data_IF_832980873756
#
_entry.id   IF_832980873756
#
_cell.length_a   1.000
_cell.length_b   1.000
_cell.length_c   1.000
_cell.angle_alpha   90.00
_cell.angle_beta   90.00
_cell.angle_gamma   90.00
#
_symmetry.space_group_name_H-M   'P 1'
#
loop_
_entity.id
_entity.type
_entity.pdbx_description
1 polymer ?
#
# COMPACT_ATOMS: atom_id res chain seq x y z
N UNK A 1 2.01 -13.56 -2.10
CA UNK A 1 1.75 -11.86 -2.21
C UNK A 1 3.21 -11.74 -0.82
N UNK A 2 3.37 -11.35 0.27
CA UNK A 2 3.98 -10.93 0.51
C UNK A 2 5.27 -11.33 0.36
N UNK A 3 5.57 -12.02 0.08
CA UNK A 3 7.13 -12.85 -0.17
C UNK A 3 7.68 -12.04 -1.54
N UNK A 4 6.66 -11.90 -2.46
CA UNK A 4 6.36 -10.84 -3.84
C UNK A 4 7.08 -9.62 -3.77
N UNK A 5 5.97 -9.11 -2.66
CA UNK A 5 6.07 -7.69 -2.45
C UNK A 5 7.66 -7.33 -1.77
N UNK A 6 8.17 -8.32 -0.52
CA UNK A 6 9.24 -8.13 0.16
C UNK A 6 10.38 -8.36 -1.45
N UNK A 7 10.34 -9.18 -1.97
CA UNK A 7 11.25 -9.02 -3.61
C UNK A 7 11.48 -7.59 -4.35
N UNK A 8 10.20 -7.02 -4.52
CA UNK A 8 9.65 -5.78 -5.68
C UNK A 8 10.57 -5.32 -4.64
N UNK A 9 10.92 -4.91 -2.90
CA UNK A 9 11.27 -4.11 -2.24
C UNK A 9 13.18 -4.13 -2.57
N UNK A 10 14.04 -4.77 -2.64
CA UNK A 10 14.79 -5.18 -2.81
C UNK A 10 15.52 -4.91 -4.06
N UNK A 11 14.21 -5.17 -5.52
CA UNK A 11 14.86 -4.80 -6.42
C UNK A 11 14.17 -2.90 -6.69
N UNK A 12 14.34 -2.34 -5.73
CA UNK A 12 13.98 -1.19 -5.75
C UNK A 12 15.40 -0.43 -5.00
N UNK A 13 16.32 -1.11 -4.52
CA UNK A 13 17.44 -1.40 -3.42
C UNK A 13 17.00 -0.72 -2.76
N UNK A 14 16.25 -1.37 -1.52
CA UNK A 14 15.62 -1.15 -0.32
C UNK A 14 16.01 -2.23 0.48
N UNK A 15 16.43 -2.61 1.50
CA UNK A 15 16.47 -3.58 2.59
C UNK A 15 15.36 -3.88 3.08
N UNK A 16 14.82 -5.26 3.82
CA UNK A 16 13.68 -5.00 4.55
C UNK A 16 14.19 -5.76 6.05
N UNK A 17 13.52 -5.54 6.98
CA UNK A 17 13.77 -5.86 8.41
C UNK A 17 12.50 -5.90 8.66
N UNK A 18 11.87 -7.74 9.73
CA UNK A 18 11.39 -8.19 10.58
C UNK A 18 11.12 -7.35 11.98
N UNK A 19 10.83 -6.77 12.27
CA UNK A 19 10.83 -6.34 13.71
C UNK A 19 8.94 -5.90 14.17
N UNK A 20 9.03 -6.25 15.52
CA UNK A 20 7.90 -6.33 16.54
C UNK A 20 7.55 -4.62 16.66
N UNK A 21 7.27 -3.85 15.81
CA UNK A 21 7.10 -2.05 16.17
C UNK A 21 5.68 -1.94 15.69
N UNK A 22 5.22 -1.34 16.49
CA UNK A 22 3.83 -0.86 16.53
C UNK A 22 2.85 -0.44 15.43
N UNK A 23 3.62 -0.41 14.06
CA UNK A 23 3.41 -0.29 12.82
C UNK A 23 3.51 -1.21 12.08
N UNK A 24 2.44 -1.88 11.25
CA UNK A 24 2.63 -2.61 10.18
C UNK A 24 3.49 -2.83 8.98
N UNK A 25 4.02 -1.52 8.42
CA UNK A 25 5.11 -1.35 7.65
C UNK A 25 5.58 0.50 8.24
N UNK A 26 6.49 0.64 8.17
CA UNK A 26 6.97 1.36 7.70
C UNK A 26 8.59 1.84 6.97
N UNK A 27 8.97 2.97 6.23
CA UNK A 27 9.97 3.04 5.29
C UNK A 27 10.84 3.84 5.91
N UNK A 28 12.28 3.75 6.05
CA UNK A 28 13.09 4.84 6.30
C UNK A 28 14.08 5.22 5.06
N UNK A 29 14.07 5.62 4.40
CA UNK A 29 14.38 6.51 3.05
C UNK A 29 15.88 6.27 3.19
N UNK A 30 16.47 7.12 4.08
CA UNK A 30 17.60 7.52 4.67
C UNK A 30 18.84 6.53 4.62
N UNK A 31 17.73 5.21 5.33
CA UNK A 31 18.48 3.98 5.07
C UNK A 31 18.51 2.64 4.22
N UNK A 32 17.75 3.19 3.38
CA UNK A 32 16.47 2.73 2.14
C UNK A 32 16.36 0.91 3.03
N UNK A 33 15.80 0.88 3.71
CA UNK A 33 15.02 -0.07 4.47
C UNK A 33 13.83 0.53 4.83
N UNK A 34 12.81 -0.99 4.86
CA UNK A 34 11.39 -1.33 5.26
C UNK A 34 11.22 -1.92 6.60
N UNK A 35 11.16 -1.74 7.33
CA UNK A 35 10.50 -2.25 8.34
C UNK A 35 9.44 -2.45 8.64
N UNK A 36 8.89 -3.95 8.87
CA UNK A 36 7.73 -4.88 8.80
C UNK A 36 7.67 -5.12 10.15
N UNK A 37 5.63 -5.42 10.44
CA UNK A 37 5.71 -5.90 12.17
C UNK A 37 5.18 -7.22 11.51
N UNK A 38 5.95 -8.57 11.47
CA UNK A 38 4.95 -10.14 11.15
C UNK A 38 3.81 -10.17 11.46
N UNK A 39 3.64 -9.65 12.75
CA UNK A 39 2.54 -10.14 12.93
C UNK A 39 0.93 -9.35 13.09
N UNK A 40 1.40 -7.95 11.93
CA UNK A 40 0.23 -7.04 11.54
C UNK A 40 0.48 -6.35 10.10
N UNK A 41 1.62 -7.08 9.80
CA UNK A 41 1.61 -6.72 8.10
C UNK A 41 0.83 -7.35 6.94
N UNK A 42 0.24 -6.68 6.23
CA UNK A 42 -0.76 -7.12 5.27
C UNK A 42 0.26 -7.03 3.69
N UNK A 43 -0.49 -7.47 2.56
CA UNK A 43 -0.25 -6.76 1.38
C UNK A 43 -0.17 -5.19 1.17
N UNK A 44 -1.31 -4.80 1.50
CA UNK A 44 -1.97 -3.54 1.82
C UNK A 44 -0.51 -2.69 2.01
N UNK A 45 -0.21 -2.88 3.25
CA UNK A 45 0.58 -2.42 4.40
C UNK A 45 2.29 -2.32 3.26
N UNK A 46 2.49 -3.79 2.80
CA UNK A 46 3.85 -3.38 1.90
C UNK A 46 3.85 -2.61 0.90
N UNK A 47 2.38 -2.97 -0.02
CA UNK A 47 2.40 -2.25 -1.07
C UNK A 47 2.19 -0.56 -0.83
N UNK A 48 2.14 -0.50 -0.14
CA UNK A 48 1.52 1.49 0.63
C UNK A 48 3.32 1.63 0.55
N UNK A 49 4.15 1.10 1.21
CA UNK A 49 5.26 1.57 1.25
C UNK A 49 6.31 1.29 0.00
N UNK A 50 6.21 0.60 -0.81
CA UNK A 50 6.67 0.57 -2.45
C UNK A 50 6.31 1.57 -2.89
N UNK A 51 4.90 2.06 -2.76
CA UNK A 51 4.38 3.40 -3.31
C UNK A 51 5.64 4.25 -3.25
N UNK A 52 5.80 4.74 -1.82
CA UNK A 52 6.27 5.82 -1.05
C UNK A 52 7.76 5.44 -1.92
N UNK A 53 8.29 4.56 -1.92
CA UNK A 53 9.79 4.51 -2.14
C UNK A 53 9.80 5.07 -3.78
N UNK A 54 9.13 4.34 -5.05
CA UNK A 54 8.86 4.69 -6.17
C UNK A 54 8.76 6.01 -6.25
N UNK A 55 7.69 6.69 -5.55
CA UNK A 55 7.00 7.99 -5.65
C UNK A 55 8.28 8.71 -5.46
N UNK A 56 9.17 8.83 -4.43
CA UNK A 56 9.68 9.58 -3.46
C UNK A 56 9.46 10.14 -2.87
N UNK A 57 8.53 9.52 -1.75
CA UNK A 57 7.80 10.44 -0.92
C UNK A 57 8.65 10.80 0.42
N UNK A 58 10.24 10.90 -0.03
CA UNK A 58 11.00 11.18 1.35
C UNK A 58 10.86 12.56 2.00
N UNK A 59 9.85 13.20 1.78
CA UNK A 59 9.46 14.54 2.64
C UNK A 59 8.45 14.34 3.18
N UNK A 60 8.55 14.19 4.44
CA UNK A 60 7.43 14.84 5.34
C UNK A 60 6.80 16.28 4.55
N UNK A 61 5.62 16.63 3.94
CA UNK A 61 5.58 17.67 3.78
C UNK A 61 5.39 19.14 4.69
N UNK A 62 6.72 19.59 5.08
CA UNK A 62 6.15 20.37 6.12
C UNK A 62 5.43 21.82 6.03
N UNK A 63 4.80 21.72 4.95
CA UNK A 63 3.44 22.55 4.63
C UNK A 63 2.29 22.10 5.59
N UNK A 64 1.74 20.97 5.89
CA UNK A 64 0.67 20.23 6.12
C UNK A 64 1.11 19.94 7.61
N UNK A 65 1.90 20.64 8.71
CA UNK A 65 1.71 20.78 10.07
C UNK A 65 1.33 19.44 11.20
N UNK A 66 2.15 18.36 10.75
CA UNK A 66 2.29 17.18 11.16
C UNK A 66 0.94 16.23 11.46
N UNK A 67 0.05 16.65 10.46
CA UNK A 67 -1.72 16.06 10.36
C UNK A 67 -1.41 15.08 9.46
N UNK A 68 -0.96 13.47 9.72
CA UNK A 68 -1.04 12.81 8.46
C UNK A 68 -2.33 12.49 7.14
N UNK A 69 -3.28 12.65 8.22
CA UNK A 69 -4.80 12.78 7.30
C UNK A 69 -4.64 13.42 6.19
N UNK A 70 -4.03 14.65 6.17
CA UNK A 70 -3.80 16.19 5.35
C UNK A 70 -2.62 15.99 4.27
N UNK A 71 -1.41 14.60 4.48
CA UNK A 71 0.11 14.40 3.72
C UNK A 71 -0.97 13.95 2.36
N UNK A 72 -0.77 14.27 1.51
CA UNK A 72 -0.53 14.35 0.04
C UNK A 72 0.25 12.99 -0.42
N UNK A 73 0.83 13.04 0.06
CA UNK A 73 1.78 11.83 -0.40
C UNK A 73 1.15 10.47 0.66
N UNK A 74 0.33 10.54 1.55
CA UNK A 74 0.24 9.19 2.46
C UNK A 74 -1.32 8.77 1.21
N UNK A 75 -1.92 10.00 0.90
CA UNK A 75 -3.16 9.50 0.20
C UNK A 75 -2.88 9.35 -1.23
N UNK A 76 -1.69 9.67 -2.32
CA UNK A 76 -1.45 9.23 -3.05
C UNK A 76 -1.09 8.00 -3.20
N UNK A 77 -0.03 7.50 -2.28
CA UNK A 77 0.51 6.16 -1.81
C UNK A 77 -0.89 5.09 -1.31
N UNK A 78 -1.71 5.87 -0.41
CA UNK A 78 -3.14 5.03 0.10
C UNK A 78 -4.06 4.67 -1.76
N UNK A 79 -4.14 5.51 -2.35
CA UNK A 79 -4.90 5.35 -3.99
C UNK A 79 -4.16 4.73 -4.69
N UNK A 80 -2.92 4.39 -4.72
CA UNK A 80 -2.00 3.75 -5.55
C UNK A 80 -1.92 2.54 -5.36
N UNK A 81 -1.44 2.26 -4.06
CA UNK A 81 -1.66 0.88 -3.57
C UNK A 81 -2.98 -0.12 -3.58
N UNK A 82 -4.41 0.72 -3.77
CA UNK A 82 -5.55 -0.08 -3.76
C UNK A 82 -5.49 0.09 -5.63
N UNK A 83 -4.85 0.94 -6.21
CA UNK A 83 -5.49 0.31 -7.76
C UNK A 83 -4.26 -0.54 -8.29
N UNK A 84 -2.76 -0.78 -7.64
CA UNK A 84 -2.18 -1.82 -7.97
C UNK A 84 -3.03 -3.42 -7.66
N UNK A 85 -2.87 -3.14 -6.23
CA UNK A 85 -3.39 -4.18 -5.22
C UNK A 85 -4.90 -4.84 -6.62
N UNK A 86 -5.59 -3.66 -7.10
CA UNK A 86 -7.11 -3.85 -7.78
C UNK A 86 -6.77 -4.08 -8.88
N UNK A 87 -5.62 -3.71 -9.93
CA UNK A 87 -5.57 -4.68 -11.09
C UNK A 87 -5.07 -6.26 -11.21
N UNK A 88 -4.11 -5.93 -9.87
CA UNK A 88 -3.47 -7.29 -9.38
C UNK A 88 -4.28 -8.40 -9.00
N UNK A 89 -5.51 -8.09 -8.71
CA UNK A 89 -6.36 -9.07 -8.05
C UNK A 89 -7.50 -9.62 -9.67
N UNK A 90 -8.09 -8.78 -10.27
CA UNK A 90 -8.16 -8.62 -11.58
C UNK A 90 -7.53 -9.39 -12.30
N UNK A 91 -6.53 -9.22 -12.86
CA UNK A 91 -5.29 -9.85 -13.41
C UNK A 91 -5.17 -11.73 -13.27
N UNK A 92 -5.42 -11.66 -11.92
CA UNK A 92 -5.42 -12.88 -11.47
C UNK A 92 -6.55 -13.68 -11.28
N UNK A 93 -7.43 -13.72 -11.70
CA UNK A 93 -9.03 -14.03 -11.93
C UNK A 93 -9.73 -14.17 -10.56
N UNK A 94 -9.40 -13.06 -9.89
CA UNK A 94 -10.03 -12.10 -8.72
C UNK A 94 -11.41 -11.76 -9.01
N UNK A 95 -12.55 -11.99 -7.99
CA UNK A 95 -14.15 -11.57 -8.41
C UNK A 95 -14.28 -10.29 -8.13
N UNK A 96 -14.88 -9.63 -9.16
CA UNK A 96 -15.43 -8.76 -8.67
C UNK A 96 -16.43 -8.27 -7.43
N UNK A 97 -15.42 -8.36 -6.10
CA UNK A 97 -16.55 -7.70 -4.59
C UNK A 97 -15.27 -7.23 -3.90
N UNK A 98 -16.08 -5.90 -3.52
CA UNK A 98 -14.79 -4.98 -2.73
C UNK A 98 -14.21 -6.07 -1.15
N UNK A 99 -15.37 -6.63 -0.72
CA UNK A 99 -15.23 -6.95 0.47
C UNK A 99 -14.23 -8.27 0.91
N UNK A 100 -14.16 -9.09 -0.67
CA UNK A 100 -13.30 -10.06 -0.81
C UNK A 100 -11.97 -9.52 -1.42
N UNK A 101 -11.78 -8.37 -2.29
CA UNK A 101 -10.38 -7.82 -1.96
C UNK A 101 -9.97 -7.39 -0.93
N UNK A 102 -10.74 -6.45 -0.06
CA UNK A 102 -10.16 -6.32 1.63
C UNK A 102 -9.73 -7.05 2.06
N UNK A 103 -10.39 -8.29 2.11
CA UNK A 103 -10.13 -9.46 3.05
C UNK A 103 -8.77 -10.16 2.47
N UNK A 104 -9.01 -10.13 1.44
CA UNK A 104 -6.90 -11.31 0.69
C UNK A 104 -6.16 -10.30 0.88
N UNK A 105 -6.29 -8.58 0.61
CA UNK A 105 -5.00 -8.11 0.74
C UNK A 105 -4.79 -7.22 2.08
N UNK A 106 -5.96 -7.62 2.99
CA UNK A 106 -5.82 -6.74 4.24
C UNK A 106 -6.04 -5.77 4.17
N UNK A 107 -6.56 -4.98 3.10
CA UNK A 107 -6.74 -3.58 3.17
C UNK A 107 -7.86 -2.92 4.69
N UNK A 108 -7.10 -1.40 5.12
CA UNK A 108 -7.84 -1.61 6.45
C UNK A 108 -9.15 -0.46 6.11
N UNK A 109 -10.34 -1.11 7.32
CA UNK A 109 -11.67 -0.88 7.09
C UNK A 109 -11.85 1.20 6.64
N UNK A 110 -10.84 2.02 7.22
CA UNK A 110 -11.13 2.78 6.91
C UNK A 110 -11.27 3.38 5.33
N UNK A 111 -10.69 2.57 4.89
CA UNK A 111 -10.61 2.80 3.26
C UNK A 111 -11.74 2.51 2.36
N UNK A 112 -12.48 1.74 2.62
CA UNK A 112 -13.45 0.51 2.43
C UNK A 112 -14.22 1.45 1.06
N UNK A 113 -14.11 3.05 1.17
CA UNK A 113 -15.29 3.95 0.22
C UNK A 113 -14.07 3.98 -1.00
N UNK A 114 -12.90 4.31 -0.76
CA UNK A 114 -11.64 3.94 -1.79
C UNK A 114 -11.95 3.04 -2.63
N UNK A 115 -11.83 1.93 -1.74
CA UNK A 115 -11.60 0.42 -2.86
C UNK A 115 -12.82 0.37 -3.50
N UNK A 116 -14.28 0.58 -3.28
CA UNK A 116 -15.66 0.66 -3.91
C UNK A 116 -15.66 1.77 -5.01
N UNK A 117 -14.84 2.66 -4.76
CA UNK A 117 -14.75 3.89 -5.44
C UNK A 117 -14.20 3.07 -6.91
N UNK A 118 -12.81 2.61 -6.42
CA UNK A 118 -11.99 2.34 -7.28
C UNK A 118 -12.56 1.02 -7.98
N UNK A 119 -13.33 -0.07 -7.75
CA UNK A 119 -13.88 -1.40 -7.80
C UNK A 119 -14.63 -0.66 -8.72
N UNK A 120 -15.35 0.33 -8.75
CA UNK A 120 -17.00 0.83 -9.59
C UNK A 120 -15.97 1.25 -10.73
N UNK A 121 -15.11 1.99 -10.16
CA UNK A 121 -14.24 2.74 -11.96
C UNK A 121 -14.20 2.00 -13.08
N UNK A 122 -12.97 0.59 -12.33
CA UNK A 122 -13.01 -0.12 -13.17
C UNK A 122 -13.64 -1.09 -14.07
N UNK A 123 -14.81 -1.26 -13.09
CA UNK A 123 -16.40 -1.53 -13.63
C UNK A 123 -16.82 -0.99 -14.85
N UNK A 124 -16.67 0.35 -14.96
CA UNK A 124 -17.51 1.24 -16.37
C UNK A 124 -16.19 1.01 -17.30
N UNK A 125 -15.20 0.44 -17.45
CA UNK A 125 -14.39 0.26 -18.68
C UNK A 125 -14.16 -0.98 -19.01
N UNK A 126 -14.76 -2.04 -18.21
CA UNK A 126 -14.12 -3.32 -18.51
C UNK A 126 -15.73 -3.94 -19.92
N UNK A 127 -16.35 -3.13 -20.13
CA UNK A 127 -17.58 -3.34 -21.02
C UNK A 127 -16.98 -3.41 -22.47
#
# INVERSE_FOLDING_TARGET
MIEALLNDINDLDYDYVALPISLPAVTNWQRKVVIYNPDLVTPYYLKHEIIHIKERHHHRLFAFNGNDERNPNERDAENEAIHELMQHHINTGGRFNYVDFMLIYGVPAHLEQSVIAEMSDINMYAI
#
